data_IF_653832079559
#
_entry.id   IF_653832079559
#
_cell.length_a   1.000
_cell.length_b   1.000
_cell.length_c   1.000
_cell.angle_alpha   90.00
_cell.angle_beta   90.00
_cell.angle_gamma   90.00
#
_symmetry.space_group_name_H-M   'P 1'
#
loop_
_entity.id
_entity.type
_entity.pdbx_description
1 polymer ?
#
# COMPACT_ATOMS: atom_id res chain seq x y z
N UNK A 1 -15.42 20.69 -4.43
CA UNK A 1 -16.12 19.55 -4.19
C UNK A 1 -15.08 18.93 -3.12
N UNK A 2 -15.16 18.60 -1.57
CA UNK A 2 -14.45 18.05 -0.63
C UNK A 2 -14.75 16.50 -0.76
N UNK A 3 -13.53 15.70 -1.59
CA UNK A 3 -13.40 14.16 -1.56
C UNK A 3 -12.96 14.17 -0.05
N UNK A 4 -13.80 12.85 0.58
CA UNK A 4 -13.01 12.58 2.02
C UNK A 4 -13.04 11.23 2.12
N UNK A 5 -13.36 10.25 1.20
CA UNK A 5 -13.11 9.07 1.22
C UNK A 5 -13.02 8.45 -0.29
N UNK A 6 -11.97 7.79 -0.88
CA UNK A 6 -12.12 6.57 -1.69
C UNK A 6 -11.91 5.58 -1.39
N UNK A 7 -12.85 4.88 -2.32
CA UNK A 7 -12.50 3.19 -2.45
C UNK A 7 -12.66 2.84 -4.04
N UNK A 8 -11.37 2.15 -4.30
CA UNK A 8 -11.29 1.54 -5.58
C UNK A 8 -10.51 0.32 -5.31
N UNK A 9 -11.30 -0.29 -5.62
CA UNK A 9 -10.91 -2.50 -5.52
C UNK A 9 -10.51 -2.72 -6.81
N UNK A 10 -11.11 -1.81 -8.47
CA UNK A 10 -10.69 -2.67 -9.34
C UNK A 10 -9.27 -1.43 -10.09
N UNK A 11 -8.99 -0.34 -9.19
CA UNK A 11 -7.72 0.06 -10.07
C UNK A 11 -6.50 -0.13 -10.45
N UNK A 12 -5.94 -0.51 -11.30
CA UNK A 12 -5.13 -0.48 -11.74
C UNK A 12 -4.09 0.71 -11.72
N UNK A 13 -3.89 1.36 -11.86
CA UNK A 13 -3.55 2.44 -12.04
C UNK A 13 -3.95 3.87 -11.44
N UNK A 14 -2.98 4.93 -10.78
CA UNK A 14 -3.58 5.82 -10.01
C UNK A 14 -2.57 7.17 -11.13
N UNK A 15 -2.93 7.91 -11.64
CA UNK A 15 -1.95 8.86 -12.93
C UNK A 15 -1.70 10.01 -12.13
N UNK A 16 -0.28 10.69 -12.56
CA UNK A 16 0.24 11.82 -12.06
C UNK A 16 -1.20 12.89 -11.53
N UNK A 17 -0.73 13.35 -10.29
CA UNK A 17 -1.94 14.62 -9.59
C UNK A 17 -3.14 13.78 -9.30
N UNK A 18 -3.44 12.86 -9.78
CA UNK A 18 -5.10 12.51 -10.13
C UNK A 18 -5.89 12.60 -8.64
N UNK A 19 -5.15 12.90 -7.28
CA UNK A 19 -5.89 13.49 -5.98
C UNK A 19 -4.99 14.66 -5.51
N UNK A 20 -4.30 15.16 -6.09
CA UNK A 20 -3.09 16.43 -5.60
C UNK A 20 -4.13 17.29 -4.75
N UNK A 21 -3.81 17.98 -4.03
CA UNK A 21 -4.58 18.75 -2.63
C UNK A 21 -5.78 18.73 -2.58
N UNK A 22 -6.46 17.42 -1.82
CA UNK A 22 -7.46 16.71 -1.72
C UNK A 22 -7.13 17.20 0.09
N UNK A 23 -7.36 17.79 0.45
CA UNK A 23 -7.31 18.33 1.65
C UNK A 23 -8.17 17.94 2.52
N UNK A 24 -9.15 17.09 2.37
CA UNK A 24 -10.75 16.60 2.83
C UNK A 24 -10.46 15.16 3.52
N UNK A 25 -9.32 14.20 2.31
CA UNK A 25 -9.09 13.20 2.19
C UNK A 25 -8.65 12.62 3.05
N UNK A 26 -9.60 11.65 3.90
CA UNK A 26 -8.91 11.45 4.61
C UNK A 26 -8.53 9.33 4.68
N UNK A 27 -9.26 8.80 3.97
CA UNK A 27 -8.89 7.44 3.89
C UNK A 27 -9.20 7.04 2.37
N UNK A 28 -7.98 6.51 1.61
CA UNK A 28 -7.99 5.48 0.38
C UNK A 28 -7.73 3.73 0.19
N UNK A 29 -8.47 3.66 -0.24
CA UNK A 29 -9.10 1.77 -0.45
C UNK A 29 -8.51 1.55 -1.73
N UNK A 30 -7.71 0.75 -1.82
CA UNK A 30 -7.44 0.46 -3.52
C UNK A 30 -7.25 -1.42 -2.90
N UNK A 31 -7.88 -2.17 -3.94
CA UNK A 31 -7.50 -3.48 -4.14
C UNK A 31 -6.34 -4.12 -4.88
N UNK A 32 -6.39 -5.62 -4.52
CA UNK A 32 -4.65 -6.37 -5.16
C UNK A 32 -4.74 -6.24 -6.22
N UNK A 33 -5.25 -5.45 -7.85
CA UNK A 33 -4.99 -5.49 -9.27
C UNK A 33 -4.22 -4.00 -8.88
N UNK A 34 -4.25 -3.53 -8.14
CA UNK A 34 -3.30 -1.88 -7.96
C UNK A 34 -2.00 -2.62 -8.64
N UNK A 35 -1.53 -1.76 -9.66
CA UNK A 35 0.01 -1.75 -10.15
C UNK A 35 0.82 -1.02 -10.08
N UNK A 36 0.51 0.28 -10.21
CA UNK A 36 1.40 1.48 -10.26
C UNK A 36 0.46 3.00 -9.32
N UNK A 37 1.27 2.99 -9.10
CA UNK A 37 1.20 5.01 -8.28
C UNK A 37 1.75 5.77 -8.72
N UNK A 38 1.51 6.91 -9.73
CA UNK A 38 2.27 7.87 -10.76
C UNK A 38 2.79 9.18 -9.33
N UNK A 39 3.59 9.87 -9.74
CA UNK A 39 3.98 11.04 -9.18
C UNK A 39 3.28 12.01 -8.21
N UNK A 40 3.87 12.02 -7.36
CA UNK A 40 2.74 13.21 -6.78
C UNK A 40 1.16 12.92 -6.64
N UNK A 41 0.53 11.71 -6.83
CA UNK A 41 -0.80 11.40 -7.37
C UNK A 41 -1.33 11.66 -5.64
N UNK A 42 -0.84 12.09 -4.45
CA UNK A 42 -1.14 12.36 -3.55
C UNK A 42 -1.15 13.33 -2.78
N UNK A 43 -0.28 14.18 -3.39
CA UNK A 43 0.71 15.31 -2.76
C UNK A 43 -0.37 16.49 -1.79
N UNK A 44 0.11 16.74 -1.39
CA UNK A 44 -0.60 17.72 -0.26
C UNK A 44 -2.08 17.44 0.25
N UNK A 45 -2.29 15.86 0.25
CA UNK A 45 -3.66 15.40 1.05
C UNK A 45 -3.17 15.18 2.15
N UNK A 46 -3.49 16.52 3.34
CA UNK A 46 -2.92 17.04 4.01
C UNK A 46 -3.64 16.19 5.66
N UNK A 47 -5.19 15.66 5.29
CA UNK A 47 -5.68 14.65 6.05
C UNK A 47 -5.84 13.49 6.03
N UNK A 48 -4.93 12.90 4.90
CA UNK A 48 -5.20 11.81 4.80
C UNK A 48 -4.07 10.89 6.02
N UNK A 49 -4.87 9.98 6.38
CA UNK A 49 -4.56 9.34 7.73
C UNK A 49 -4.37 7.75 7.31
N UNK A 50 -5.07 7.41 6.63
CA UNK A 50 -5.39 5.81 6.35
C UNK A 50 -4.86 5.32 4.58
N UNK A 51 -4.52 4.75 4.53
CA UNK A 51 -4.04 4.40 3.09
C UNK A 51 -4.15 2.42 3.07
N UNK A 52 -5.00 1.78 1.92
CA UNK A 52 -4.87 0.22 1.85
C UNK A 52 -4.22 -0.07 0.14
N UNK A 53 -3.35 -0.52 0.48
CA UNK A 53 -2.44 -0.57 -0.81
C UNK A 53 -1.94 -2.27 -1.38
N UNK A 54 -1.79 -2.53 -2.05
CA UNK A 54 -1.11 -4.08 -1.91
C UNK A 54 0.50 -3.97 -2.08
N UNK A 55 0.58 -5.47 -1.49
CA UNK A 55 2.12 -5.59 -1.75
C UNK A 55 2.26 -6.10 -2.79
N UNK A 56 2.87 -5.20 -3.52
CA UNK A 56 4.15 -5.19 -4.65
C UNK A 56 4.92 -4.52 -5.03
N UNK A 57 5.79 -4.98 -5.40
CA UNK A 57 7.39 -4.52 -5.61
C UNK A 57 7.33 -3.14 -6.71
N UNK A 58 8.01 -1.98 -6.59
CA UNK A 58 7.70 -1.37 -7.39
C UNK A 58 5.97 -0.72 -7.27
N UNK A 59 5.50 -0.59 -6.64
CA UNK A 59 4.66 -0.14 -6.67
C UNK A 59 4.14 1.41 -6.54
N UNK A 60 5.27 1.45 -5.26
CA UNK A 60 5.60 2.99 -4.90
C UNK A 60 7.41 3.04 -5.47
N UNK A 61 7.28 4.00 -6.35
CA UNK A 61 8.67 4.16 -7.19
C UNK A 61 9.27 5.53 -6.47
N UNK A 62 8.42 5.94 -6.13
CA UNK A 62 9.05 7.88 -5.85
C UNK A 62 8.50 8.35 -4.36
N UNK A 63 9.46 9.19 -3.91
CA UNK A 63 8.86 9.82 -2.21
C UNK A 63 7.87 10.84 -2.74
N UNK A 64 8.01 11.08 -3.28
CA UNK A 64 7.00 12.44 -3.83
C UNK A 64 5.57 12.28 -3.65
N UNK A 65 5.17 10.84 -3.93
CA UNK A 65 3.67 10.45 -4.27
C UNK A 65 2.59 11.36 -2.94
N UNK A 66 3.16 10.63 -1.59
CA UNK A 66 2.44 11.48 -0.36
C UNK A 66 3.12 12.50 0.10
N UNK A 67 3.83 13.31 -0.78
CA UNK A 67 4.63 14.98 -0.25
C UNK A 67 3.42 15.56 0.09
N UNK A 68 3.61 15.70 1.71
CA UNK A 68 2.98 16.69 2.14
C UNK A 68 1.87 16.03 3.25
N UNK A 69 1.60 14.96 2.93
CA UNK A 69 0.45 14.03 3.58
C UNK A 69 1.17 13.35 4.70
N UNK A 70 0.69 14.97 6.09
CA UNK A 70 1.46 15.01 7.06
C UNK A 70 0.94 14.53 8.43
N UNK A 71 -0.69 14.04 7.91
CA UNK A 71 -1.48 12.51 9.25
C UNK A 71 -1.56 11.32 8.52
N UNK A 72 -0.98 11.13 7.51
CA UNK A 72 -0.66 9.84 6.99
C UNK A 72 -0.14 8.24 8.14
N UNK A 73 -0.69 7.56 8.73
CA UNK A 73 -0.06 7.80 10.13
C UNK A 73 -0.30 5.17 10.02
N UNK A 74 -1.55 5.62 8.90
CA UNK A 74 -1.50 3.42 8.91
C UNK A 74 -1.65 3.31 7.33
N UNK A 75 -0.99 2.61 6.94
CA UNK A 75 -0.76 1.50 5.57
C UNK A 75 -0.73 0.34 6.19
N UNK A 76 -2.35 -0.05 5.25
CA UNK A 76 -3.02 -1.62 5.58
C UNK A 76 -2.45 -2.02 4.07
N UNK A 77 -1.63 -3.07 4.33
CA UNK A 77 -1.77 -4.30 2.94
C UNK A 77 -3.04 -4.67 2.63
N UNK A 78 -3.10 -4.95 1.03
CA UNK A 78 -3.99 -5.88 0.46
C UNK A 78 -3.36 -6.88 -0.10
N UNK A 79 -4.23 -7.98 -0.40
CA UNK A 79 -3.63 -8.90 -0.81
C UNK A 79 -2.91 -10.01 0.30
N UNK A 80 -2.59 -11.28 -0.55
CA UNK A 80 -1.65 -11.90 0.62
C UNK A 80 -0.34 -11.97 0.96
N UNK A 81 0.08 -11.98 2.01
CA UNK A 81 1.16 -12.11 2.29
C UNK A 81 1.65 -13.39 1.52
N UNK A 82 2.90 -12.91 0.35
CA UNK A 82 3.77 -13.49 -0.24
C UNK A 82 3.16 -14.96 -0.01
N UNK A 83 3.01 -16.09 -0.70
CA UNK A 83 2.98 -17.43 0.02
C UNK A 83 4.42 -17.74 0.27
N UNK A 84 5.33 -17.58 -0.24
CA UNK A 84 6.60 -17.43 -0.38
C UNK A 84 7.32 -16.97 1.30
N UNK A 85 6.88 -16.07 2.28
CA UNK A 85 7.06 -16.04 3.42
C UNK A 85 6.43 -16.37 4.57
N UNK A 86 5.64 -17.35 4.25
CA UNK A 86 4.71 -18.56 5.14
C UNK A 86 5.30 -19.75 4.75
N UNK A 87 6.05 -20.02 3.37
CA UNK A 87 7.03 -21.28 2.96
C UNK A 87 8.18 -21.05 3.80
N UNK A 88 9.14 -19.64 3.59
CA UNK A 88 10.15 -19.74 4.26
C UNK A 88 10.36 -19.98 5.52
N UNK A 89 9.05 -19.58 6.32
CA UNK A 89 8.89 -19.90 7.63
C UNK A 89 8.61 -21.50 8.30
N UNK A 90 8.15 -21.94 6.96
CA UNK A 90 7.99 -23.47 7.38
C UNK A 90 8.89 -24.24 6.61
N UNK A 91 9.99 -23.77 5.72
CA UNK A 91 11.13 -24.40 5.68
C UNK A 91 12.30 -24.45 6.58
N UNK A 92 12.60 -23.45 7.32
CA UNK A 92 13.03 -22.70 8.41
C UNK A 92 12.72 -23.58 9.51
N UNK A 93 10.96 -23.93 10.07
CA UNK A 93 10.91 -24.33 11.05
C UNK A 93 11.39 -25.88 10.61
N UNK A 94 11.22 -26.48 9.70
CA UNK A 94 11.12 -27.93 9.38
C UNK A 94 12.45 -28.08 9.48
N UNK A 95 13.27 -27.54 9.27
CA UNK A 95 15.28 -27.64 8.65
C UNK A 95 15.01 -27.67 10.52
N UNK A 96 15.03 -26.93 11.30
CA UNK A 96 15.35 -26.62 12.90
C UNK A 96 14.61 -27.96 13.49
N UNK A 97 13.97 -28.81 13.06
CA UNK A 97 12.96 -29.78 13.89
C UNK A 97 13.77 -31.15 13.21
N UNK A 98 14.34 -30.99 11.93
CA UNK A 98 14.97 -32.46 11.58
C UNK A 98 16.72 -32.52 12.14
N UNK A 99 16.88 -31.39 12.96
CA UNK A 99 18.30 -31.28 13.42
C UNK A 99 18.32 -31.78 14.89
N UNK A 100 16.77 -31.94 15.33
CA UNK A 100 16.74 -32.70 16.65
C UNK A 100 16.15 -33.96 16.98
N UNK A 101 16.08 -34.51 15.52
CA UNK A 101 15.79 -36.15 15.75
C UNK A 101 16.90 -36.77 15.26
N UNK A 102 18.30 -36.30 15.28
CA UNK A 102 19.26 -37.26 15.23
C UNK A 102 19.97 -37.35 16.65
#
# INVERSE_FOLDING_TARGET
>A
KSLRSINLPSAKVVEALAFIFCYALTEVKFGDQLERIENLAFKGCRSLERITLPLKDGLITRDDIFQGCKNLEHVDPVGGIHETVAALQLEEWRNDMDDEID
#
